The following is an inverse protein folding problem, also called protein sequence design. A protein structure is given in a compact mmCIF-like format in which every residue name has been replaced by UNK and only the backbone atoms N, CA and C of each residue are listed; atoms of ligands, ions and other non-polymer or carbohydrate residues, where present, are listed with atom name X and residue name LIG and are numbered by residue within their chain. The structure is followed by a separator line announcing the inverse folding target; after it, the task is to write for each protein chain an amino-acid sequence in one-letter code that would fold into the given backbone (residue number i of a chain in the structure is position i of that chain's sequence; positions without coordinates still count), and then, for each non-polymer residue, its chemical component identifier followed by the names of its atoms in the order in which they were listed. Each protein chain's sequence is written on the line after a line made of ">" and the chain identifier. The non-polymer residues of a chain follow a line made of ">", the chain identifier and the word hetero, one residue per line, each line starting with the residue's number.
data_IF_280023408108
#
_entry.id   IF_280023408108
#
_cell.length_a   1.000
_cell.length_b   1.000
_cell.length_c   1.000
_cell.angle_alpha   90.00
_cell.angle_beta   90.00
_cell.angle_gamma   90.00
#
_symmetry.space_group_name_H-M   'P 1'
#
loop_
_entity.id
_entity.type
_entity.pdbx_description
1 polymer ?
#
# COMPACT_ATOMS: atom_id res chain seq x y z
N UNK A 1 31.75 -26.52 60.63
CA UNK A 1 32.29 -25.54 59.54
C UNK A 1 30.68 -25.17 58.87
N UNK A 2 31.06 -23.83 58.95
CA UNK A 2 29.52 -22.76 58.67
C UNK A 2 30.13 -23.12 57.17
N UNK A 3 29.11 -23.28 56.34
CA UNK A 3 29.08 -22.98 54.68
C UNK A 3 28.74 -21.33 54.45
N UNK A 4 29.89 -20.38 54.05
CA UNK A 4 29.42 -18.66 53.91
C UNK A 4 28.18 -19.10 53.12
N UNK A 5 27.51 -18.24 53.64
CA UNK A 5 26.07 -17.61 53.01
C UNK A 5 26.48 -16.77 51.98
N UNK A 6 25.66 -16.98 50.73
CA UNK A 6 25.96 -15.86 49.49
C UNK A 6 25.95 -14.53 49.96
N UNK A 7 26.52 -13.29 49.28
CA UNK A 7 26.26 -11.94 49.50
C UNK A 7 25.07 -11.72 49.26
N UNK A 8 24.67 -10.47 49.69
CA UNK A 8 23.20 -10.18 49.29
C UNK A 8 23.41 -9.81 47.81
N UNK A 9 22.24 -9.39 46.80
CA UNK A 9 22.24 -8.68 45.75
C UNK A 9 23.06 -7.52 45.68
N UNK A 10 22.57 -6.76 46.57
CA UNK A 10 23.08 -5.46 46.71
C UNK A 10 24.64 -5.05 47.51
N UNK A 11 24.89 -5.79 48.05
CA UNK A 11 26.76 -5.88 48.24
C UNK A 11 27.48 -6.76 46.92
N UNK A 12 26.76 -7.92 46.70
CA UNK A 12 27.13 -7.96 44.93
C UNK A 12 27.26 -7.07 44.15
N UNK A 13 26.43 -6.48 43.56
CA UNK A 13 26.21 -5.36 42.86
C UNK A 13 27.08 -4.03 43.13
N UNK A 14 27.05 -3.60 44.46
CA UNK A 14 28.68 -2.32 44.85
C UNK A 14 29.87 -2.95 44.30
N UNK A 15 30.06 -4.09 44.96
CA UNK A 15 31.47 -4.77 44.62
C UNK A 15 31.94 -4.95 42.90
N UNK A 16 30.66 -5.37 42.53
CA UNK A 16 31.00 -5.62 41.02
C UNK A 16 31.12 -3.73 40.20
N UNK A 17 30.15 -2.75 40.81
CA UNK A 17 30.05 -1.72 40.39
C UNK A 17 31.92 -0.93 40.79
N UNK A 18 32.37 -1.17 42.01
CA UNK A 18 33.54 -0.61 42.68
C UNK A 18 34.57 -0.91 41.65
N UNK A 19 34.60 -2.79 41.16
CA UNK A 19 35.57 -3.37 40.62
C UNK A 19 35.62 -2.77 39.05
N UNK A 20 34.33 -2.62 38.58
CA UNK A 20 34.35 -1.88 37.13
C UNK A 20 35.03 -0.64 36.99
N UNK A 21 34.24 -0.06 38.24
CA UNK A 21 35.07 1.84 37.98
C UNK A 21 36.43 1.95 38.39
N UNK A 22 36.74 1.06 38.96
CA UNK A 22 38.58 0.92 39.53
C UNK A 22 39.37 0.09 38.21
N UNK A 23 38.54 -0.35 37.29
CA UNK A 23 39.10 -1.05 36.08
C UNK A 23 39.20 -0.21 35.37
N UNK A 24 38.27 0.42 35.24
CA UNK A 24 37.82 2.36 34.31
C UNK A 24 38.87 2.90 34.95
N UNK A 25 39.04 3.39 36.05
CA UNK A 25 40.11 4.37 36.40
C UNK A 25 41.73 3.86 36.19
N UNK A 26 41.78 2.75 35.86
CA UNK A 26 43.30 2.43 35.69
C UNK A 26 43.35 2.22 33.75
N UNK A 27 42.40 2.17 33.44
CA UNK A 27 42.54 2.02 31.67
C UNK A 27 42.26 3.52 31.53
N UNK A 28 42.69 4.77 31.53
CA UNK A 28 42.32 6.01 31.47
C UNK A 28 42.28 6.05 30.01
N UNK A 29 43.38 5.86 29.42
CA UNK A 29 43.98 5.86 27.81
C UNK A 29 42.61 5.22 27.09
N UNK A 30 42.01 4.11 27.49
CA UNK A 30 41.28 2.91 26.72
C UNK A 30 39.71 4.06 26.80
N UNK A 31 39.27 4.33 28.16
CA UNK A 31 38.74 5.06 28.64
C UNK A 31 38.69 6.50 27.01
N UNK A 32 39.23 7.50 27.44
CA UNK A 32 39.64 8.69 26.58
C UNK A 32 39.10 8.30 24.88
N UNK A 33 39.72 7.14 24.78
CA UNK A 33 39.48 6.38 23.06
C UNK A 33 37.79 6.32 23.08
N UNK A 34 37.43 5.36 23.88
CA UNK A 34 36.19 4.97 24.10
C UNK A 34 34.64 6.37 23.91
N UNK A 35 35.15 7.25 24.49
CA UNK A 35 34.69 8.50 24.97
C UNK A 35 34.79 9.23 23.53
N UNK A 36 36.04 9.50 23.05
CA UNK A 36 36.27 10.33 21.87
C UNK A 36 35.57 9.41 20.28
N UNK A 37 35.99 8.36 20.65
CA UNK A 37 35.28 7.58 19.10
C UNK A 37 34.24 7.72 18.78
N UNK A 38 32.83 8.00 19.91
CA UNK A 38 31.53 8.03 19.70
C UNK A 38 30.95 9.87 19.17
N UNK A 39 32.54 10.55 20.04
CA UNK A 39 32.33 11.91 19.27
C UNK A 39 32.92 12.55 17.85
N UNK A 40 33.92 11.34 17.31
CA UNK A 40 34.49 11.66 16.20
C UNK A 40 33.51 11.36 15.34
N UNK A 41 33.17 9.96 15.41
CA UNK A 41 31.63 9.50 14.59
C UNK A 41 30.53 10.24 14.61
N UNK A 42 29.76 11.11 15.88
CA UNK A 42 28.88 11.99 15.47
C UNK A 42 29.82 13.03 14.22
N UNK A 43 31.09 13.56 14.85
CA UNK A 43 31.66 14.74 13.73
C UNK A 43 31.29 14.30 12.21
N UNK A 44 32.21 12.94 12.08
CA UNK A 44 31.71 12.17 10.88
C UNK A 44 30.49 12.17 10.28
N UNK A 45 29.27 11.96 10.69
CA UNK A 45 27.89 11.95 10.48
C UNK A 45 27.46 13.55 10.17
N UNK A 46 27.93 14.53 11.21
CA UNK A 46 27.76 15.49 10.62
C UNK A 46 28.18 16.32 9.19
N UNK A 47 29.05 16.25 8.85
CA UNK A 47 29.75 16.76 8.04
C UNK A 47 28.92 15.59 6.87
N UNK A 48 28.78 14.99 6.44
CA UNK A 48 28.50 13.49 6.02
C UNK A 48 26.76 14.28 5.64
N UNK A 49 25.92 14.88 6.60
CA UNK A 49 24.67 15.51 6.44
C UNK A 49 24.99 16.68 5.72
N UNK A 50 25.63 17.54 5.97
CA UNK A 50 26.01 18.86 4.85
C UNK A 50 26.01 18.65 3.77
N UNK A 51 27.09 17.51 3.48
CA UNK A 51 27.51 17.41 1.90
C UNK A 51 25.93 16.90 1.30
N UNK A 52 25.23 16.23 1.98
CA UNK A 52 23.83 14.82 1.57
C UNK A 52 23.36 16.60 1.53
N UNK A 53 22.59 17.31 2.67
CA UNK A 53 21.84 18.28 1.95
C UNK A 53 21.77 19.03 1.20
N UNK A 54 23.27 19.50 0.89
CA UNK A 54 23.96 20.39 0.14
C UNK A 54 23.39 19.40 -1.47
N UNK A 55 23.64 18.69 -1.45
CA UNK A 55 23.36 17.76 -2.63
C UNK A 55 21.92 17.72 -3.18
N UNK A 56 20.83 17.96 -1.81
CA UNK A 56 19.63 17.63 -1.94
C UNK A 56 18.90 19.17 -2.09
N UNK A 57 20.31 19.88 -2.42
CA UNK A 57 19.44 21.74 -2.29
C UNK A 57 19.27 21.89 -3.56
N UNK A 58 19.56 20.98 -4.73
CA UNK A 58 20.02 21.06 -6.19
C UNK A 58 18.29 21.51 -6.13
N UNK A 59 18.38 22.24 -8.32
CA UNK A 59 16.94 22.63 -8.46
C UNK A 59 16.49 21.26 -8.49
N UNK A 60 16.91 20.51 -9.06
CA UNK A 60 15.96 19.05 -9.51
C UNK A 60 15.77 18.29 -8.48
N UNK A 61 15.90 19.02 -6.74
CA UNK A 61 14.99 18.36 -5.67
C UNK A 61 14.17 19.52 -5.29
N UNK A 62 13.79 20.19 -5.84
CA UNK A 62 12.83 21.44 -5.57
C UNK A 62 11.81 21.45 -6.75
N UNK A 63 10.66 22.01 -6.39
CA UNK A 63 9.81 22.20 -7.27
C UNK A 63 9.85 22.95 -8.50
N UNK A 64 9.72 22.18 -9.55
CA UNK A 64 9.79 24.01 -11.14
C UNK A 64 9.65 25.06 -10.97
N UNK A 65 10.42 25.93 -11.13
CA UNK A 65 9.82 27.26 -11.28
C UNK A 65 10.40 27.83 -12.45
N UNK A 66 9.62 29.23 -13.28
CA UNK A 66 9.70 29.87 -13.92
C UNK A 66 9.51 31.05 -13.91
N UNK A 67 10.49 32.19 -14.26
CA UNK A 67 10.08 33.64 -14.04
C UNK A 67 8.58 34.31 -15.64
N UNK A 68 8.49 35.21 -14.70
CA UNK A 68 7.13 35.62 -15.67
C UNK A 68 7.36 36.04 -17.11
N UNK A 69 8.67 37.12 -16.91
CA UNK A 69 9.45 37.45 -18.28
C UNK A 69 10.42 36.53 -18.94
N UNK A 70 9.86 35.91 -20.35
CA UNK A 70 10.88 35.00 -20.56
C UNK A 70 11.86 35.44 -21.43
N UNK A 71 13.39 35.32 -21.27
CA UNK A 71 14.39 35.58 -22.18
C UNK A 71 15.32 35.08 -21.46
N UNK A 72 15.72 34.38 -20.53
CA UNK A 72 16.92 33.67 -20.01
C UNK A 72 16.27 32.09 -19.73
N UNK A 73 17.40 31.06 -19.69
CA UNK A 73 16.87 30.15 -18.69
C UNK A 73 17.86 30.49 -17.23
N UNK A 74 17.17 29.50 -15.99
CA UNK A 74 17.59 29.33 -15.59
C UNK A 74 18.19 30.12 -14.15
N UNK A 75 17.50 30.81 -13.10
CA UNK A 75 17.59 31.03 -11.53
C UNK A 75 18.32 31.92 -10.71
N UNK A 76 18.16 33.20 -11.44
CA UNK A 76 18.18 34.59 -10.80
C UNK A 76 16.91 35.66 -11.57
N UNK A 77 15.75 35.11 -10.65
CA UNK A 77 14.65 35.76 -10.38
C UNK A 77 14.34 36.05 -9.21
N UNK A 78 14.08 37.35 -8.36
CA UNK A 78 13.37 37.91 -7.53
C UNK A 78 11.95 36.61 -7.30
N UNK A 79 11.99 36.34 -5.84
CA UNK A 79 10.86 35.64 -5.36
C UNK A 79 9.45 35.91 -5.60
N UNK A 80 8.78 37.39 -6.31
CA UNK A 80 8.20 38.37 -6.17
C UNK A 80 7.55 37.43 -7.85
N UNK A 81 8.58 37.56 -8.67
CA UNK A 81 8.12 37.16 -10.07
C UNK A 81 8.40 35.65 -9.97
N UNK A 82 8.27 34.89 -9.64
CA UNK A 82 9.17 33.28 -9.82
C UNK A 82 7.62 32.49 -9.50
N UNK A 83 7.37 31.86 -10.84
CA UNK A 83 5.81 31.35 -10.64
C UNK A 83 6.51 29.47 -10.56
N UNK A 84 6.19 29.16 -9.68
CA UNK A 84 6.28 27.81 -9.22
C UNK A 84 5.12 26.94 -9.45
N UNK A 85 5.48 25.93 -9.56
CA UNK A 85 4.38 24.63 -9.99
C UNK A 85 4.80 23.32 -10.70
N UNK A 86 3.64 22.55 -11.29
CA UNK A 86 3.71 21.05 -11.42
C UNK A 86 3.75 21.59 -13.22
N UNK A 87 3.54 22.39 -13.59
CA UNK A 87 3.40 22.39 -15.43
C UNK A 87 4.70 22.87 -15.58
N UNK A 88 5.74 23.32 -14.62
CA UNK A 88 7.20 24.22 -14.73
C UNK A 88 8.15 23.11 -14.41
N UNK A 89 7.57 21.77 -13.83
CA UNK A 89 8.35 20.37 -13.22
C UNK A 89 8.43 19.52 -14.05
N UNK A 90 10.03 18.83 -13.78
CA UNK A 90 9.95 17.46 -14.60
C UNK A 90 8.94 16.66 -13.84
N UNK A 91 8.93 15.23 -14.20
CA UNK A 91 8.37 13.94 -13.22
C UNK A 91 8.60 13.94 -11.50
N UNK A 92 10.05 14.30 -10.99
CA UNK A 92 10.59 14.02 -9.77
C UNK A 92 9.97 15.41 -9.24
N UNK A 93 10.43 16.41 -10.17
CA UNK A 93 10.25 18.25 -9.46
C UNK A 93 8.51 18.24 -8.95
N UNK A 94 7.71 17.56 -10.08
CA UNK A 94 6.22 17.78 -9.89
C UNK A 94 5.72 17.11 -8.73
N UNK A 95 6.34 15.55 -8.02
CA UNK A 95 5.90 14.62 -6.97
C UNK A 95 6.34 15.84 -5.77
N UNK A 96 6.98 16.62 -5.67
CA UNK A 96 7.93 17.72 -4.74
C UNK A 96 6.88 18.97 -4.80
N UNK A 97 6.30 19.41 -5.42
CA UNK A 97 5.48 20.46 -5.60
C UNK A 97 4.71 20.66 -4.64
N UNK A 98 4.04 21.80 -3.87
CA UNK A 98 2.46 22.33 -3.15
C UNK A 98 1.48 21.60 -4.08
N UNK A 99 0.46 21.47 -3.67
CA UNK A 99 -0.72 21.22 -4.42
C UNK A 99 -1.56 21.55 -3.02
N UNK A 100 -2.43 22.93 -3.68
CA UNK A 100 -3.21 23.40 -2.56
C UNK A 100 -4.65 23.12 -2.75
N UNK A 101 -5.11 22.77 -4.02
CA UNK A 101 -6.52 22.14 -3.80
C UNK A 101 -5.96 20.52 -4.65
N UNK A 102 -6.09 19.91 -4.15
CA UNK A 102 -6.04 18.17 -4.72
C UNK A 102 -7.32 18.47 -6.16
N UNK A 103 -7.14 17.67 -7.02
CA UNK A 103 -7.91 17.06 -7.96
C UNK A 103 -9.27 16.38 -7.23
N UNK A 104 -10.43 16.32 -7.31
CA UNK A 104 -11.54 15.37 -7.47
C UNK A 104 -11.45 14.40 -7.77
N UNK A 105 -10.98 13.01 -7.84
CA UNK A 105 -10.93 12.22 -8.49
C UNK A 105 -12.44 11.51 -8.24
N UNK A 106 -13.42 10.73 -9.36
CA UNK A 106 -14.03 9.59 -9.34
C UNK A 106 -13.75 8.57 -8.77
N UNK A 107 -14.74 7.95 -8.05
CA UNK A 107 -14.13 6.40 -7.16
C UNK A 107 -14.02 5.55 -8.07
N UNK A 108 -13.00 4.67 -8.07
CA UNK A 108 -13.00 3.28 -8.90
C UNK A 108 -13.09 2.48 -8.00
N UNK A 109 -13.38 0.78 -8.97
CA UNK A 109 -13.41 -0.48 -8.23
C UNK A 109 -11.95 -0.77 -8.73
N UNK A 110 -11.34 -1.48 -8.12
CA UNK A 110 -10.22 -2.38 -8.65
C UNK A 110 -10.39 -3.33 -9.41
N UNK A 111 -10.33 -3.59 -11.26
CA UNK A 111 -10.56 -4.66 -11.91
C UNK A 111 -9.42 -5.74 -11.88
N UNK A 112 -9.56 -7.02 -12.13
CA UNK A 112 -8.75 -8.04 -12.96
C UNK A 112 -8.11 -7.65 -14.98
N UNK A 113 -7.04 -7.51 -14.95
CA UNK A 113 -6.59 -7.42 -16.17
C UNK A 113 -7.67 -8.77 -16.96
N UNK A 114 -7.73 -8.34 -18.50
CA UNK A 114 -8.75 -9.14 -19.00
C UNK A 114 -7.98 -10.82 -19.12
N UNK A 115 -6.85 -10.81 -18.96
CA UNK A 115 -6.26 -12.21 -18.99
C UNK A 115 -6.37 -13.21 -17.68
N UNK A 116 -6.75 -12.37 -16.39
CA UNK A 116 -6.56 -12.83 -15.42
C UNK A 116 -8.11 -12.92 -14.38
N UNK A 117 -9.17 -12.37 -15.28
CA UNK A 117 -10.69 -12.23 -15.19
C UNK A 117 -11.16 -13.94 -15.12
N UNK A 118 -11.79 -14.33 -13.99
CA UNK A 118 -11.97 -15.58 -13.42
C UNK A 118 -13.01 -16.20 -14.64
N UNK A 119 -12.91 -17.64 -14.92
CA UNK A 119 -13.40 -18.65 -16.05
C UNK A 119 -13.03 -19.95 -15.55
N UNK A 120 -14.34 -20.76 -16.14
CA UNK A 120 -14.46 -22.19 -15.98
C UNK A 120 -12.97 -22.66 -16.43
N UNK A 121 -12.21 -23.72 -15.29
CA UNK A 121 -11.18 -24.53 -15.33
C UNK A 121 -11.33 -25.65 -14.57
N UNK A 122 -10.68 -26.40 -14.77
CA UNK A 122 -10.31 -27.65 -14.04
C UNK A 122 -10.19 -27.70 -12.66
N UNK A 123 -9.88 -26.62 -11.67
CA UNK A 123 -10.08 -26.59 -10.25
C UNK A 123 -11.42 -25.51 -9.89
N UNK A 124 -11.93 -25.18 -10.38
CA UNK A 124 -12.98 -24.13 -10.42
C UNK A 124 -13.92 -24.30 -11.90
N UNK A 125 -14.71 -25.77 -11.20
CA UNK A 125 -15.33 -26.15 -12.45
C UNK A 125 -17.26 -25.44 -12.17
N UNK A 126 -17.71 -23.75 -11.82
CA UNK A 126 -18.31 -23.51 -12.06
C UNK A 126 -18.97 -23.04 -13.49
N UNK A 127 -20.32 -23.57 -13.42
CA UNK A 127 -20.98 -23.49 -14.60
C UNK A 127 -21.21 -21.97 -14.86
N UNK A 128 -21.52 -21.30 -14.22
CA UNK A 128 -22.13 -19.86 -14.32
C UNK A 128 -20.91 -18.94 -14.53
N UNK A 129 -19.61 -19.24 -14.79
CA UNK A 129 -18.10 -18.92 -15.22
C UNK A 129 -18.13 -18.87 -16.77
N UNK A 130 -17.72 -17.57 -17.21
CA UNK A 130 -17.60 -18.06 -18.54
C UNK A 130 -16.24 -18.90 -19.13
N UNK A 131 -16.39 -19.36 -20.29
CA UNK A 131 -15.71 -20.07 -20.94
C UNK A 131 -13.83 -19.56 -20.82
N UNK A 132 -13.25 -20.53 -20.87
CA UNK A 132 -11.38 -19.96 -20.86
C UNK A 132 -11.44 -19.13 -21.95
N UNK A 133 -11.99 -19.55 -23.40
CA UNK A 133 -11.90 -18.90 -24.35
C UNK A 133 -12.37 -17.77 -24.57
N UNK A 134 -12.89 -17.06 -23.43
CA UNK A 134 -12.93 -15.21 -23.41
C UNK A 134 -11.88 -14.70 -23.56
N UNK A 135 -10.46 -15.08 -22.84
CA UNK A 135 -9.43 -14.79 -22.42
C UNK A 135 -8.48 -14.49 -23.23
N UNK A 136 -8.36 -15.12 -24.70
CA UNK A 136 -8.26 -15.13 -25.76
C UNK A 136 -8.72 -13.93 -26.51
N UNK A 137 -9.35 -13.54 -26.50
CA UNK A 137 -10.31 -12.40 -27.14
C UNK A 137 -10.17 -11.13 -26.18
N UNK A 138 -9.80 -11.05 -25.14
CA UNK A 138 -10.23 -10.36 -24.19
C UNK A 138 -11.53 -9.42 -23.83
N UNK A 139 -12.62 -10.64 -23.92
CA UNK A 139 -14.01 -10.56 -23.49
C UNK A 139 -14.52 -10.86 -22.94
N UNK A 140 -13.75 -11.70 -21.66
CA UNK A 140 -14.78 -11.90 -20.49
C UNK A 140 -15.06 -11.14 -19.61
N UNK A 141 -16.47 -11.52 -19.31
CA UNK A 141 -16.96 -10.68 -18.28
C UNK A 141 -16.50 -10.48 -16.93
N UNK A 142 -16.68 -9.32 -16.05
CA UNK A 142 -16.22 -9.55 -14.90
C UNK A 142 -17.13 -10.01 -13.41
N UNK A 143 -16.74 -10.89 -12.77
CA UNK A 143 -17.47 -11.77 -12.15
C UNK A 143 -17.59 -11.14 -10.42
N UNK A 144 -18.20 -11.10 -10.27
CA UNK A 144 -19.08 -10.45 -8.69
C UNK A 144 -19.58 -11.90 -7.93
N UNK A 145 -19.19 -12.01 -6.50
CA UNK A 145 -19.74 -13.06 -5.74
C UNK A 145 -20.68 -12.54 -4.57
N UNK A 146 -21.86 -13.51 -4.28
CA UNK A 146 -22.73 -13.10 -3.59
C UNK A 146 -23.23 -14.26 -2.82
N UNK A 147 -23.40 -13.95 -1.58
CA UNK A 147 -23.90 -15.27 -0.58
C UNK A 147 -25.06 -14.51 0.41
N UNK A 148 -25.50 -15.04 0.85
CA UNK A 148 -26.70 -14.67 2.27
C UNK A 148 -27.58 -15.75 2.99
N UNK A 149 -28.03 -15.43 3.91
CA UNK A 149 -29.04 -16.46 4.62
C UNK A 149 -30.44 -16.36 3.82
N UNK A 150 -30.84 -15.26 3.12
CA UNK A 150 -31.59 -15.24 2.23
C UNK A 150 -31.44 -14.99 1.07
N UNK A 151 -31.78 -16.11 0.50
CA UNK A 151 -31.22 -15.62 -1.38
C UNK A 151 -31.67 -14.96 -2.05
N UNK A 152 -33.13 -14.68 -1.99
CA UNK A 152 -33.97 -13.98 -3.00
C UNK A 152 -34.05 -12.58 -2.43
N UNK A 153 -33.45 -12.56 -1.14
CA UNK A 153 -33.11 -11.35 -0.67
C UNK A 153 -31.70 -10.46 -1.61
N UNK A 154 -31.20 -11.56 -1.51
CA UNK A 154 -29.53 -11.05 -1.73
C UNK A 154 -29.54 -10.77 -3.44
N UNK A 155 -30.29 -11.78 -4.32
CA UNK A 155 -30.58 -11.91 -6.00
C UNK A 155 -31.63 -10.20 -6.28
N UNK A 156 -32.16 -9.46 -5.30
CA UNK A 156 -32.86 -8.28 -5.47
C UNK A 156 -32.01 -7.23 -5.18
N UNK A 157 -31.12 -7.14 -4.33
CA UNK A 157 -30.30 -6.40 -3.64
C UNK A 157 -29.14 -6.39 -4.97
N UNK A 158 -28.90 -7.30 -4.95
CA UNK A 158 -27.53 -7.68 -6.68
C UNK A 158 -27.88 -7.10 -7.73
N UNK A 159 -29.44 -6.85 -8.12
CA UNK A 159 -29.23 -6.83 -9.39
C UNK A 159 -29.55 -5.52 -9.67
N UNK A 160 -29.50 -4.44 -8.52
CA UNK A 160 -29.88 -3.28 -8.69
C UNK A 160 -27.83 -2.31 -8.83
N UNK A 161 -27.18 -3.05 -8.48
CA UNK A 161 -25.53 -2.48 -8.23
C UNK A 161 -25.49 -2.25 -9.68
N UNK A 162 -26.16 -2.56 -11.32
CA UNK A 162 -25.16 -1.68 -12.09
C UNK A 162 -26.04 -1.33 -13.22
N UNK A 163 -26.13 -0.12 -13.64
CA UNK A 163 -26.93 0.48 -14.43
C UNK A 163 -27.04 -0.23 -15.77
N UNK A 164 -28.42 0.26 -16.30
CA UNK A 164 -28.54 -0.55 -17.59
C UNK A 164 -27.68 0.32 -18.92
N UNK A 165 -27.23 1.94 -19.08
CA UNK A 165 -26.49 2.59 -20.03
C UNK A 165 -25.79 3.55 -19.06
N UNK A 166 -24.53 3.81 -19.90
CA UNK A 166 -23.46 4.82 -19.41
C UNK A 166 -24.47 6.52 -19.13
N UNK A 167 -24.32 6.68 -17.91
CA UNK A 167 -24.71 8.14 -18.11
C UNK A 167 -23.62 9.55 -17.46
N UNK A 168 -23.49 9.91 -19.21
CA UNK A 168 -23.25 11.27 -19.51
C UNK A 168 -23.89 12.01 -19.23
N UNK A 169 -24.27 12.78 -18.07
CA UNK A 169 -24.70 13.89 -18.45
C UNK A 169 -23.98 15.20 -19.34
N UNK A 170 -24.66 15.45 -20.36
CA UNK A 170 -23.80 17.04 -20.96
C UNK A 170 -23.95 17.98 -20.00
N UNK A 171 -22.64 18.02 -19.21
CA UNK A 171 -22.71 19.74 -18.47
C UNK A 171 -21.11 20.15 -18.60
N UNK A 172 -21.24 21.33 -19.15
CA UNK A 172 -20.05 21.76 -19.43
C UNK A 172 -19.78 22.40 -18.33
N UNK A 173 -18.85 21.88 -17.43
CA UNK A 173 -18.15 22.29 -16.78
C UNK A 173 -16.58 21.32 -15.67
N UNK A 174 -17.28 20.53 -15.33
CA UNK A 174 -17.04 19.42 -14.37
C UNK A 174 -17.19 18.12 -15.13
N UNK A 175 -16.55 17.55 -15.49
CA UNK A 175 -16.81 16.17 -16.51
C UNK A 175 -16.43 14.68 -15.53
N UNK A 176 -15.01 15.37 -14.38
CA UNK A 176 -14.91 14.22 -13.09
C UNK A 176 -16.32 13.62 -12.13
N UNK A 177 -16.99 14.84 -12.16
CA UNK A 177 -18.13 14.90 -10.99
C UNK A 177 -19.39 13.84 -12.10
N UNK A 178 -19.27 14.17 -13.35
CA UNK A 178 -20.39 13.37 -13.91
C UNK A 178 -20.01 12.03 -14.10
N UNK A 179 -18.31 11.33 -14.37
CA UNK A 179 -18.07 10.05 -14.27
C UNK A 179 -18.67 9.36 -12.88
N UNK A 180 -18.73 10.03 -11.56
CA UNK A 180 -19.10 9.50 -10.35
C UNK A 180 -20.41 8.76 -10.34
N UNK A 181 -21.86 9.67 -11.65
CA UNK A 181 -23.10 8.80 -11.72
C UNK A 181 -22.41 7.29 -11.80
N UNK A 182 -21.45 6.97 -12.40
CA UNK A 182 -21.51 5.65 -13.31
C UNK A 182 -20.62 4.81 -12.45
N UNK A 183 -20.33 3.49 -12.33
CA UNK A 183 -19.58 2.54 -11.55
C UNK A 183 -18.52 2.29 -12.61
N UNK A 184 -17.75 2.87 -11.84
CA UNK A 184 -16.58 2.83 -12.66
C UNK A 184 -15.45 1.83 -11.46
N UNK A 185 -14.36 1.31 -12.87
CA UNK A 185 -13.41 0.17 -12.45
C UNK A 185 -12.03 0.34 -13.25
N UNK A 186 -11.21 0.12 -12.86
CA UNK A 186 -9.72 0.66 -13.47
C UNK A 186 -8.99 -0.54 -12.97
N UNK A 187 -8.00 -1.16 -14.37
CA UNK A 187 -6.90 -2.66 -13.50
C UNK A 187 -5.79 -1.61 -13.32
N UNK A 188 -5.27 -0.33 -13.60
CA UNK A 188 -4.50 0.15 -12.41
C UNK A 188 -4.24 -0.09 -11.67
N UNK A 189 -2.90 -0.26 -11.28
CA UNK A 189 -2.10 -0.70 -10.00
C UNK A 189 -2.29 0.95 -9.25
N UNK A 190 -2.86 0.66 -8.10
CA UNK A 190 -3.01 1.49 -7.18
C UNK A 190 -2.06 2.45 -6.48
N UNK A 191 -1.89 3.89 -5.92
CA UNK A 191 -0.44 4.25 -5.54
C UNK A 191 -0.64 4.85 -4.20
N UNK A 192 0.52 5.04 -3.51
CA UNK A 192 0.66 5.06 -2.00
C UNK A 192 -0.24 6.83 -1.58
N UNK A 193 -0.74 7.58 -2.77
CA UNK A 193 -1.60 8.76 -2.57
C UNK A 193 -2.12 8.82 -3.81
N UNK A 194 -3.11 9.58 -3.83
CA UNK A 194 -4.11 9.94 -4.79
C UNK A 194 -4.24 11.09 -5.29
N UNK A 195 -2.84 11.92 -5.43
CA UNK A 195 -2.87 13.01 -5.88
C UNK A 195 -2.85 13.14 -7.36
N UNK A 196 -2.70 11.81 -8.05
CA UNK A 196 -3.28 11.66 -9.25
C UNK A 196 -3.63 10.23 -9.36
N UNK A 197 -4.79 10.41 -9.56
CA UNK A 197 -5.56 8.76 -9.55
C UNK A 197 -4.78 7.90 -10.94
N UNK A 198 -4.29 6.69 -10.82
CA UNK A 198 -3.51 6.08 -11.85
C UNK A 198 -4.09 5.45 -13.15
N UNK A 199 -5.15 5.16 -12.80
CA UNK A 199 -6.52 5.34 -14.01
C UNK A 199 -6.45 6.27 -15.15
N UNK A 200 -6.40 7.40 -14.43
CA UNK A 200 -5.76 8.47 -15.81
C UNK A 200 -4.37 8.43 -16.22
N UNK A 201 -3.77 7.70 -15.61
CA UNK A 201 -2.07 7.84 -16.77
C UNK A 201 -1.41 6.90 -16.59
N UNK A 202 -2.44 5.83 -16.43
CA UNK A 202 -1.54 4.41 -16.49
C UNK A 202 -1.62 3.97 -18.72
N UNK A 203 -2.11 4.74 -19.30
CA UNK A 203 -2.25 4.45 -20.89
C UNK A 203 -3.39 2.95 -20.54
N UNK A 204 -4.32 2.54 -19.57
CA UNK A 204 -4.99 1.10 -19.42
C UNK A 204 -6.69 1.99 -19.65
N UNK A 205 -7.44 1.73 -20.49
CA UNK A 205 -9.00 1.67 -20.76
C UNK A 205 -9.00 1.58 -19.11
N UNK A 206 -10.15 3.12 -18.77
CA UNK A 206 -11.09 3.12 -18.16
C UNK A 206 -12.62 2.31 -18.20
N UNK A 207 -13.38 1.74 -17.55
CA UNK A 207 -14.25 0.85 -17.64
C UNK A 207 -15.42 1.41 -16.48
N UNK A 208 -16.62 1.30 -17.31
CA UNK A 208 -18.00 1.66 -16.92
C UNK A 208 -18.64 0.39 -16.94
N UNK A 209 -19.34 -0.82 -15.53
CA UNK A 209 -19.57 -1.56 -15.30
C UNK A 209 -21.21 -1.48 -16.02
N UNK A 210 -21.90 -2.44 -16.24
CA UNK A 210 -23.12 -2.80 -16.89
C UNK A 210 -22.98 -3.99 -16.69
N UNK A 211 -24.73 -4.44 -16.64
CA UNK A 211 -25.53 -6.02 -16.82
C UNK A 211 -24.74 -6.47 -18.07
N UNK A 212 -25.32 -5.61 -18.91
CA UNK A 212 -24.64 -5.91 -20.24
C UNK A 212 -24.72 -4.83 -21.31
N UNK A 213 -23.50 -5.09 -22.23
CA UNK A 213 -22.69 -4.16 -22.91
C UNK A 213 -23.18 -4.54 -24.22
N UNK A 214 -23.20 -3.43 -24.83
CA UNK A 214 -23.60 -3.54 -26.51
C UNK A 214 -22.01 -3.64 -27.64
N UNK A 215 -21.91 -4.03 -28.82
CA UNK A 215 -20.37 -4.25 -29.47
C UNK A 215 -19.92 -3.21 -29.36
N UNK A 216 -20.42 -1.83 -29.62
CA UNK A 216 -19.89 -0.36 -29.92
C UNK A 216 -19.24 0.45 -28.42
N UNK A 217 -19.90 -0.20 -27.54
CA UNK A 217 -19.34 0.17 -25.93
C UNK A 217 -18.39 -0.56 -25.41
N UNK A 218 -18.23 -1.79 -25.79
CA UNK A 218 -16.81 -2.54 -25.93
C UNK A 218 -16.02 -2.49 -26.99
N UNK A 219 -16.07 -2.07 -27.66
CA UNK A 219 -14.81 -1.08 -28.17
C UNK A 219 -14.32 0.23 -28.19
N UNK A 220 -15.27 1.06 -26.98
CA UNK A 220 -14.72 2.29 -26.28
C UNK A 220 -14.98 3.45 -26.93
N UNK A 221 -14.91 4.34 -26.19
CA UNK A 221 -15.21 5.76 -26.74
C UNK A 221 -13.45 6.45 -26.04
N UNK A 222 -12.97 7.03 -27.26
CA UNK A 222 -11.34 7.87 -26.62
C UNK A 222 -12.01 9.21 -26.48
N UNK A 223 -11.77 9.64 -25.34
CA UNK A 223 -11.82 10.94 -24.88
C UNK A 223 -10.50 11.90 -24.21
N UNK A 224 -10.80 12.91 -24.74
CA UNK A 224 -9.48 13.94 -24.33
C UNK A 224 -9.29 14.36 -23.20
N UNK A 225 -9.05 13.92 -22.62
CA UNK A 225 -9.42 14.33 -21.10
C UNK A 225 -8.00 14.93 -20.36
N UNK A 226 -6.69 15.01 -20.91
CA UNK A 226 -5.61 15.56 -20.23
C UNK A 226 -4.54 15.67 -21.46
N UNK A 227 -3.78 16.89 -21.64
CA UNK A 227 -3.18 17.69 -22.66
C UNK A 227 -2.19 16.09 -22.93
N UNK A 228 -2.04 15.49 -24.07
CA UNK A 228 -1.41 14.85 -24.21
C UNK A 228 -1.44 13.30 -23.85
N UNK A 229 -2.82 12.89 -22.97
CA UNK A 229 -3.46 11.37 -23.13
C UNK A 229 -4.81 11.13 -23.61
N UNK A 230 -4.82 10.28 -24.54
CA UNK A 230 -6.09 10.12 -24.96
C UNK A 230 -6.68 9.06 -23.96
N UNK A 231 -8.23 9.11 -23.25
CA UNK A 231 -8.65 7.91 -22.02
C UNK A 231 -9.58 7.33 -23.31
N UNK A 232 -9.38 6.20 -22.58
CA UNK A 232 -10.65 4.90 -23.61
C UNK A 232 -10.95 4.97 -22.52
N UNK A 233 -12.60 4.78 -22.86
CA UNK A 233 -13.35 4.58 -21.53
C UNK A 233 -14.36 3.50 -22.62
N UNK A 234 -14.08 2.03 -21.71
CA UNK A 234 -15.40 0.56 -22.45
C UNK A 234 -16.32 0.32 -21.23
N UNK A 235 -17.16 -0.44 -22.14
CA UNK A 235 -17.92 -0.85 -21.07
C UNK A 235 -17.71 -1.93 -20.69
N UNK A 236 -17.07 -2.89 -19.25
CA UNK A 236 -17.14 -4.03 -18.90
C UNK A 236 -18.42 -4.61 -18.27
N UNK A 237 -19.07 -6.01 -18.95
CA UNK A 237 -20.31 -6.45 -18.64
C UNK A 237 -19.90 -7.09 -17.28
N UNK A 238 -20.40 -6.93 -16.12
CA UNK A 238 -20.49 -7.38 -14.46
C UNK A 238 -21.67 -8.53 -14.69
N UNK A 239 -21.17 -9.61 -13.93
CA UNK A 239 -21.88 -10.79 -14.05
C UNK A 239 -22.04 -11.24 -12.03
N UNK A 240 -23.19 -10.92 -11.62
CA UNK A 240 -23.84 -11.08 -10.20
C UNK A 240 -23.65 -12.66 -10.23
N UNK A 241 -22.95 -13.35 -9.29
CA UNK A 241 -23.15 -14.78 -9.15
C UNK A 241 -23.23 -15.47 -7.92
N UNK A 242 -24.04 -16.19 -7.63
CA UNK A 242 -24.37 -16.65 -6.28
C UNK A 242 -23.32 -17.73 -6.36
N UNK A 243 -23.16 -17.83 -4.42
CA UNK A 243 -22.47 -19.00 -4.05
C UNK A 243 -23.39 -19.24 -2.60
N UNK A 244 -23.36 -20.55 -2.03
CA UNK A 244 -24.14 -21.07 -1.26
C UNK A 244 -23.86 -21.24 0.17
N UNK A 245 -22.73 -20.32 0.49
CA UNK A 245 -21.87 -19.90 2.02
C UNK A 245 -20.87 -19.22 1.55
N UNK A 246 -20.00 -18.27 1.99
CA UNK A 246 -19.33 -17.55 2.73
C UNK A 246 -17.60 -18.47 2.75
N UNK A 247 -17.95 -19.69 3.08
CA UNK A 247 -17.12 -20.46 3.14
C UNK A 247 -16.37 -21.14 1.78
N UNK A 248 -17.78 -21.62 0.73
CA UNK A 248 -17.48 -21.43 -0.66
C UNK A 248 -17.11 -20.41 -1.67
N UNK A 249 -17.72 -19.33 -1.26
CA UNK A 249 -17.08 -17.87 -1.45
C UNK A 249 -15.40 -17.86 -1.18
N UNK A 250 -14.98 -18.22 -0.16
CA UNK A 250 -13.53 -18.07 0.64
C UNK A 250 -13.16 -19.02 -0.28
N UNK A 251 -13.36 -20.44 -0.31
CA UNK A 251 -12.59 -21.21 -1.54
C UNK A 251 -12.27 -21.22 -3.08
N UNK A 252 -13.25 -20.58 -3.39
CA UNK A 252 -13.31 -20.17 -4.65
C UNK A 252 -11.96 -19.03 -4.62
N UNK A 253 -12.00 -18.22 -4.15
CA UNK A 253 -11.58 -16.38 -4.10
C UNK A 253 -10.10 -17.39 -3.92
N UNK A 254 -9.45 -17.80 -2.65
CA UNK A 254 -8.06 -18.58 -2.72
C UNK A 254 -7.72 -19.23 -3.65
N UNK A 255 -8.31 -20.18 -4.13
CA UNK A 255 -8.10 -21.30 -5.44
C UNK A 255 -7.93 -20.17 -6.76
N UNK A 256 -8.51 -19.48 -6.98
CA UNK A 256 -8.59 -18.27 -7.79
C UNK A 256 -6.90 -17.51 -7.54
N UNK A 257 -6.45 -17.43 -6.62
CA UNK A 257 -4.92 -16.60 -5.94
C UNK A 257 -4.41 -17.99 -7.05
N UNK A 258 -2.68 -17.07 -7.39
CA UNK A 258 -1.82 -17.97 -8.29
C UNK A 258 -1.23 -19.04 -7.16
N UNK A 259 -1.05 -18.48 -5.90
CA UNK A 259 -0.42 -19.79 -4.93
C UNK A 259 -1.45 -20.57 -4.38
N UNK A 260 -2.59 -20.30 -4.95
CA UNK A 260 -3.71 -21.06 -4.03
C UNK A 260 -4.02 -22.58 -4.62
N UNK A 261 -3.74 -22.86 -6.16
CA UNK A 261 -3.95 -23.94 -6.84
C UNK A 261 -2.52 -24.55 -7.04
N UNK A 262 -2.63 -25.68 -7.77
CA UNK A 262 -1.01 -26.70 -8.18
C UNK A 262 -0.96 -26.32 -9.30
N UNK A 263 -2.10 -25.52 -10.20
CA UNK A 263 -1.39 -25.02 -11.69
C UNK A 263 -1.15 -23.70 -11.98
N UNK A 264 -1.01 -22.94 -10.61
CA UNK A 264 -0.35 -21.46 -10.89
C UNK A 264 -1.31 -20.30 -11.61
N UNK A 265 -2.29 -20.85 -11.61
CA UNK A 265 -2.97 -20.22 -12.96
C UNK A 265 -4.19 -18.77 -11.96
N UNK A 266 -4.23 -17.84 -12.44
CA UNK A 266 -5.27 -16.48 -12.32
C UNK A 266 -6.37 -16.65 -12.15
N UNK A 267 -7.48 -16.17 -11.44
CA UNK A 267 -9.04 -16.25 -11.77
C UNK A 267 -9.07 -15.00 -11.06
N UNK A 268 -9.09 -14.06 -11.23
CA UNK A 268 -9.78 -13.47 -10.27
C UNK A 268 -10.96 -12.77 -10.38
N UNK A 269 -11.57 -12.54 -9.32
CA UNK A 269 -13.15 -11.80 -9.25
C UNK A 269 -12.64 -10.42 -8.47
N UNK A 270 -13.60 -9.38 -9.15
CA UNK A 270 -13.72 -8.15 -8.78
C UNK A 270 -13.78 -7.92 -7.16
N UNK A 271 -14.58 -8.70 -6.42
CA UNK A 271 -15.22 -8.47 -5.31
C UNK A 271 -16.18 -9.51 -4.92
N UNK A 272 -16.27 -9.79 -3.25
CA UNK A 272 -17.20 -10.75 -3.35
C UNK A 272 -18.32 -9.97 -2.02
N UNK A 273 -20.09 -10.36 -2.00
CA UNK A 273 -20.27 -10.35 -0.69
C UNK A 273 -20.92 -10.71 -0.07
N UNK A 274 -21.49 -10.79 1.22
CA UNK A 274 -22.38 -11.93 1.84
C UNK A 274 -22.69 -10.78 2.72
N UNK A 275 -24.06 -10.88 2.51
CA UNK A 275 -25.28 -10.03 3.13
C UNK A 275 -25.93 -11.12 4.68
N UNK A 276 -25.02 -11.90 4.98
CA UNK A 276 -25.33 -12.36 6.23
C UNK A 276 -26.92 -12.94 6.78
N UNK A 277 -27.53 -12.20 7.70
CA UNK A 277 -28.62 -11.91 8.28
C UNK A 277 -29.68 -10.88 7.71
N UNK A 278 -28.58 -9.68 6.57
CA UNK A 278 -29.44 -8.71 6.08
C UNK A 278 -31.06 -9.04 5.56
N UNK A 279 -31.85 -8.17 6.04
CA UNK A 279 -33.25 -8.01 5.45
C UNK A 279 -33.62 -6.75 4.98
N UNK A 280 -35.36 -6.21 5.32
CA UNK A 280 -35.38 -5.24 4.80
C UNK A 280 -35.26 -3.87 6.20
N UNK A 281 -35.04 -4.56 7.19
CA UNK A 281 -34.96 -3.68 8.63
C UNK A 281 -33.15 -3.77 9.34
N UNK A 282 -32.47 -4.51 8.53
CA UNK A 282 -30.97 -5.12 9.16
C UNK A 282 -30.62 -4.66 7.73
N UNK A 283 -29.30 -3.94 8.41
CA UNK A 283 -28.20 -4.50 7.10
C UNK A 283 -26.89 -4.45 7.33
N UNK A 284 -26.25 -5.62 7.22
CA UNK A 284 -24.79 -6.20 7.74
C UNK A 284 -24.55 -6.98 6.38
N UNK A 285 -23.04 -6.53 6.08
CA UNK A 285 -22.35 -7.35 4.92
C UNK A 285 -21.02 -7.28 4.99
N UNK A 286 -20.68 -8.01 4.93
CA UNK A 286 -18.94 -8.52 4.84
C UNK A 286 -18.45 -8.27 3.59
N UNK A 287 -17.52 -7.76 2.64
CA UNK A 287 -16.74 -7.19 1.41
C UNK A 287 -15.35 -7.75 1.59
N UNK A 288 -15.29 -8.33 0.70
CA UNK A 288 -13.81 -9.58 0.28
C UNK A 288 -13.81 -8.20 -0.91
N UNK A 289 -12.33 -8.16 -0.94
CA UNK A 289 -11.65 -7.45 -1.62
C UNK A 289 -10.16 -7.90 -2.26
N UNK A 290 -9.46 -7.72 -3.56
CA UNK A 290 -8.21 -7.89 -3.42
C UNK A 290 -7.24 -7.20 -3.02
N UNK A 291 -6.56 -7.70 -1.97
CA UNK A 291 -5.43 -6.96 -1.32
C UNK A 291 -3.89 -7.13 -2.10
N UNK A 292 -3.32 -7.86 -3.30
CA UNK A 292 -2.81 -7.71 -3.90
C UNK A 292 -1.78 -6.46 -4.14
N UNK A 293 -2.03 -5.62 -4.60
CA UNK A 293 -1.31 -3.89 -4.64
C UNK A 293 -0.66 -3.74 -3.11
N UNK A 294 -1.77 -4.48 -2.08
CA UNK A 294 -1.50 -3.70 -1.00
C UNK A 294 0.20 -3.13 -0.32
N UNK A 295 1.14 -4.18 -1.00
CA UNK A 295 2.31 -4.69 -0.56
C UNK A 295 3.11 -3.53 0.03
N UNK A 296 3.52 -2.90 0.60
CA UNK A 296 4.59 -1.66 1.04
C UNK A 296 5.53 -2.92 1.14
N UNK A 297 6.96 -2.31 1.07
CA UNK A 297 7.88 -2.91 1.59
C UNK A 297 8.70 -2.46 2.56
N UNK A 298 8.32 -2.88 3.45
CA UNK A 298 8.22 -2.73 5.12
C UNK A 298 8.60 -1.22 5.58
N UNK A 299 9.29 -0.36 4.34
CA UNK A 299 9.40 1.12 4.79
C UNK A 299 8.78 2.08 4.00
N UNK A 300 7.76 1.90 3.86
CA UNK A 300 6.69 2.89 3.15
C UNK A 300 5.27 2.77 3.42
N UNK A 301 4.16 3.96 3.08
CA UNK A 301 2.60 3.55 3.14
C UNK A 301 2.48 2.96 2.16
N UNK A 302 1.38 1.71 2.44
CA UNK A 302 0.99 0.74 1.68
C UNK A 302 -0.23 1.94 0.56
N UNK A 303 -0.08 0.64 -0.88
CA UNK A 303 -1.41 1.20 -1.68
C UNK A 303 -2.60 2.12 -1.25
N UNK A 304 -3.37 2.81 -1.38
CA UNK A 304 -4.42 3.16 -1.35
C UNK A 304 -5.49 2.05 -1.89
N UNK A 305 -5.80 1.36 -1.39
CA UNK A 305 -6.80 -0.27 -1.53
C UNK A 305 -8.56 0.81 -2.27
N UNK A 306 -9.10 0.30 -3.67
CA UNK A 306 -10.30 0.56 -4.08
C UNK A 306 -11.30 -0.17 -3.36
N UNK A 307 -11.10 0.22 -2.08
CA UNK A 307 -12.44 -0.41 -1.15
C UNK A 307 -13.64 0.68 -0.99
N UNK A 308 -13.44 2.03 -1.10
CA UNK A 308 -14.88 2.69 -1.01
C UNK A 308 -15.66 2.11 -1.80
N UNK A 309 -15.51 2.07 -3.31
CA UNK A 309 -16.17 1.99 -4.01
C UNK A 309 -17.03 0.68 -4.43
N UNK A 310 -16.92 0.07 -3.70
CA UNK A 310 -17.46 -1.54 -3.39
C UNK A 310 -18.14 -1.48 -2.15
N UNK A 311 -17.95 -0.37 -1.02
CA UNK A 311 -18.82 0.02 -0.01
C UNK A 311 -20.30 0.53 -0.35
N UNK A 312 -19.79 1.76 -1.48
CA UNK A 312 -20.55 2.84 -2.25
C UNK A 312 -22.18 2.03 -2.65
N UNK A 313 -21.50 1.14 -3.67
CA UNK A 313 -22.11 0.27 -4.39
C UNK A 313 -22.42 -0.67 -3.91
N UNK A 314 -22.24 -0.93 -2.87
CA UNK A 314 -23.26 -2.20 -2.04
C UNK A 314 -24.27 -1.55 -1.71
N UNK A 315 -23.75 -0.20 -0.65
CA UNK A 315 -25.05 0.44 0.19
C UNK A 315 -25.75 1.17 -0.68
N UNK A 316 -25.64 1.73 -2.27
CA UNK A 316 -26.70 2.08 -3.01
C UNK A 316 -27.42 0.85 -3.38
N UNK A 317 -27.26 -0.02 -4.30
CA UNK A 317 -28.04 -1.40 -4.01
C UNK A 317 -28.99 -1.68 -3.73
N UNK A 318 -28.81 -1.52 -1.80
CA UNK A 318 -29.35 -1.54 -0.53
C UNK A 318 -30.79 -0.63 -1.03
N UNK A 319 -30.04 0.32 -0.93
CA UNK A 319 -31.16 1.67 -0.67
C UNK A 319 -32.30 1.95 -1.71
N UNK A 320 -31.36 1.16 -2.89
CA UNK A 320 -32.81 1.03 -4.05
C UNK A 320 -33.31 -0.03 -3.95
N UNK A 321 -33.20 -0.96 -2.95
CA UNK A 321 -34.02 -2.24 -3.32
C UNK A 321 -35.04 -1.83 -2.04
N UNK A 322 -34.71 -0.71 -1.24
CA UNK A 322 -35.60 -0.70 -0.15
C UNK A 322 -36.45 0.63 -0.12
N UNK A 323 -36.48 1.81 -0.84
CA UNK A 323 -36.39 3.02 -1.35
C UNK A 323 -37.37 3.12 -2.77
N UNK A 324 -36.90 1.58 -3.80
CA UNK A 324 -36.59 2.11 -4.89
C UNK A 324 -35.78 2.98 -5.90
N UNK A 325 -35.66 2.76 -7.40
CA UNK A 325 -34.60 3.31 -8.37
C UNK A 325 -34.24 4.65 -8.28
N UNK A 326 -34.95 5.67 -7.94
CA UNK A 326 -35.05 7.24 -7.54
C UNK A 326 -33.66 7.14 -6.61
N UNK A 327 -33.88 6.35 -5.28
CA UNK A 327 -32.43 6.71 -4.59
C UNK A 327 -31.33 5.92 -4.90
N UNK A 328 -30.57 7.27 -4.52
CA UNK A 328 -28.93 7.09 -4.67
C UNK A 328 -28.16 7.99 -3.77
N UNK A 329 -27.13 7.33 -3.29
CA UNK A 329 -25.89 7.68 -2.54
C UNK A 329 -25.18 8.26 -3.33
N UNK A 330 -24.87 9.17 -4.31
CA UNK A 330 -23.88 9.37 -4.61
C UNK A 330 -22.51 9.76 -3.74
N UNK A 331 -21.55 8.59 -4.10
CA UNK A 331 -20.14 8.81 -3.75
C UNK A 331 -19.26 9.54 -5.43
N UNK A 332 -18.98 10.74 -4.49
CA UNK A 332 -18.92 12.11 -6.01
C UNK A 332 -17.26 11.88 -6.20
N UNK A 333 -16.10 11.70 -4.88
CA UNK A 333 -14.91 11.69 -5.03
C UNK A 333 -14.48 11.46 -4.23
N UNK A 334 -13.17 11.12 -4.43
CA UNK A 334 -12.13 10.39 -3.44
C UNK A 334 -11.03 12.20 -3.72
N UNK A 335 -10.36 12.64 -2.91
CA UNK A 335 -9.70 13.78 -3.18
C UNK A 335 -8.28 12.82 -1.57
N UNK A 336 -7.13 13.83 -2.13
CA UNK A 336 -6.05 13.81 -0.95
C UNK A 336 -6.07 15.26 -0.41
N UNK A 337 -5.25 15.20 0.69
CA UNK A 337 -5.27 16.23 1.40
C UNK A 337 -4.38 17.56 0.89
N UNK A 338 -4.64 19.20 0.57
CA UNK A 338 -3.30 19.84 0.63
C UNK A 338 -1.99 18.98 1.00
N UNK A 339 -1.02 19.61 0.43
CA UNK A 339 0.50 19.64 0.86
C UNK A 339 1.13 20.65 0.26
N UNK A 340 2.14 21.03 1.60
CA UNK A 340 3.02 21.89 1.27
C UNK A 340 4.08 21.39 -0.07
N UNK A 341 4.66 22.14 0.01
CA UNK A 341 5.84 21.46 -0.69
C UNK A 341 6.78 20.59 0.12
N UNK A 342 7.11 19.49 -0.57
CA UNK A 342 7.98 18.41 0.10
C UNK A 342 9.70 18.87 -0.50
N UNK A 343 10.38 19.01 1.10
CA UNK A 343 11.81 18.86 0.90
C UNK A 343 12.60 17.55 0.89
N UNK A 344 13.09 17.27 0.03
CA UNK A 344 14.00 15.40 0.83
C UNK A 344 14.75 15.70 1.10
N UNK A 345 14.86 15.53 2.54
CA UNK A 345 16.08 15.24 3.57
C UNK A 345 15.99 14.07 3.53
N UNK A 346 17.24 13.79 3.82
CA UNK A 346 17.74 12.13 4.18
C UNK A 346 18.39 12.81 6.05
N UNK A 347 17.54 11.89 6.61
CA UNK A 347 18.21 12.43 7.97
C UNK A 347 18.86 10.69 8.41
N UNK A 348 20.46 10.91 8.29
CA UNK A 348 21.22 9.78 8.08
C UNK A 348 21.26 9.52 9.91
N UNK A 349 20.87 10.79 10.79
CA UNK A 349 21.07 9.84 12.18
C UNK A 349 19.93 9.13 12.62
N UNK A 350 18.52 9.45 11.98
CA UNK A 350 17.48 8.32 12.47
C UNK A 350 17.42 6.70 11.53
N UNK A 351 18.74 7.12 10.43
CA UNK A 351 18.89 5.64 9.81
C UNK A 351 19.55 4.62 10.64
N UNK A 352 20.51 4.97 10.95
CA UNK A 352 21.71 4.54 11.79
C UNK A 352 21.84 4.96 13.38
N UNK A 353 20.87 5.73 13.80
CA UNK A 353 20.34 5.89 15.22
C UNK A 353 20.61 4.50 16.00
N UNK A 354 19.36 3.88 15.79
CA UNK A 354 19.36 2.40 16.43
C UNK A 354 20.65 1.37 16.37
N UNK A 355 21.24 1.68 15.46
CA UNK A 355 22.92 0.39 15.53
C UNK A 355 23.73 2.08 16.53
N UNK A 356 23.38 2.93 16.10
CA UNK A 356 24.41 3.77 17.12
C UNK A 356 24.70 3.68 18.57
N UNK A 357 22.98 4.04 18.91
CA UNK A 357 22.62 3.61 20.30
C UNK A 357 22.85 2.34 20.87
N UNK A 358 22.94 1.36 19.77
CA UNK A 358 23.04 -0.32 20.53
C UNK A 358 24.73 0.01 20.80
N UNK A 359 25.58 0.49 20.09
CA UNK A 359 27.23 0.51 19.71
C UNK A 359 27.75 1.56 20.78
N UNK A 360 27.09 2.23 21.34
CA UNK A 360 27.13 3.32 22.36
C UNK A 360 26.91 2.42 24.03
N UNK A 361 25.83 1.76 24.08
CA UNK A 361 25.71 1.63 24.99
C UNK A 361 26.63 -0.24 25.13
N UNK A 362 26.51 -1.34 24.23
CA UNK A 362 27.48 -1.68 24.47
C UNK A 362 29.05 -1.63 24.79
N UNK A 363 29.24 -0.60 24.53
CA UNK A 363 30.51 0.23 25.02
C UNK A 363 30.68 0.96 25.96
N UNK A 364 29.73 1.25 26.89
CA UNK A 364 29.55 1.80 28.22
C UNK A 364 29.28 0.76 29.13
N UNK A 365 28.92 -0.32 28.83
CA UNK A 365 28.20 -1.64 29.53
C UNK A 365 29.07 -3.09 28.96
N UNK A 366 30.42 -2.85 28.40
CA UNK A 366 31.04 -4.41 28.17
C UNK A 366 30.64 -5.77 29.12
N UNK A 367 30.70 -5.30 30.55
CA UNK A 367 30.42 -6.71 31.30
C UNK A 367 29.29 -7.19 31.91
N UNK A 368 28.07 -6.08 31.87
CA UNK A 368 26.58 -6.39 31.67
C UNK A 368 26.18 -7.43 30.88
N UNK A 369 26.03 -7.06 29.61
CA UNK A 369 26.17 -8.16 28.53
C UNK A 369 26.83 -9.38 28.10
N UNK A 370 27.86 -9.18 28.82
CA UNK A 370 28.64 -10.46 28.84
C UNK A 370 28.31 -10.93 30.04
N UNK A 371 28.13 -10.82 31.16
CA UNK A 371 27.37 -11.68 32.31
C UNK A 371 25.77 -12.06 31.75
N UNK A 372 25.11 -11.24 31.11
CA UNK A 372 23.66 -11.61 30.95
C UNK A 372 23.82 -12.93 29.80
N UNK A 373 24.70 -13.22 28.86
CA UNK A 373 24.76 -14.37 27.87
C UNK A 373 25.91 -15.09 28.32
N UNK A 374 26.33 -15.31 29.28
CA UNK A 374 27.44 -16.18 29.81
C UNK A 374 26.57 -17.25 30.78
N UNK A 375 24.75 -16.97 31.23
CA UNK A 375 24.55 -18.54 31.79
C UNK A 375 24.09 -19.11 30.96
N UNK A 376 23.43 -18.66 29.67
CA UNK A 376 22.96 -18.79 28.57
C UNK A 376 23.65 -20.05 27.79
N UNK A 377 24.84 -19.65 27.36
CA UNK A 377 26.22 -20.39 26.54
C UNK A 377 26.69 -21.33 27.49
N UNK A 378 26.71 -21.37 28.83
CA UNK A 378 27.56 -22.52 29.78
C UNK A 378 26.60 -23.81 30.10
N UNK A 379 24.77 -23.45 29.47
CA UNK A 379 23.91 -24.81 29.69
C UNK A 379 23.96 -25.63 28.49
N UNK A 380 24.52 -25.43 27.34
CA UNK A 380 24.38 -26.59 25.96
C UNK A 380 25.65 -27.12 25.72
N UNK A 381 26.42 -26.95 25.73
CA UNK A 381 27.58 -27.69 25.16
C UNK A 381 28.41 -28.88 26.29
N UNK A 382 27.93 -30.01 26.50
CA UNK A 382 28.80 -30.70 27.55
C UNK A 382 30.30 -30.93 26.71
N UNK A 383 31.56 -30.43 27.14
CA UNK A 383 32.81 -30.68 26.90
C UNK A 383 33.00 -32.38 27.28
N UNK A 384 33.07 -33.51 26.34
CA UNK A 384 33.57 -34.44 26.67
C UNK A 384 35.17 -34.72 26.75
N UNK A 385 34.76 -34.82 27.62
CA UNK A 385 36.65 -35.10 28.06
C UNK A 385 37.19 -36.62 27.15
N UNK A 386 38.43 -36.41 26.63
CA UNK A 386 39.14 -36.76 26.22
C UNK A 386 40.30 -37.05 26.87
N UNK A 387 41.26 -37.56 28.14
CA UNK A 387 42.35 -37.57 28.52
C UNK A 387 42.90 -38.86 27.93
N UNK A 388 44.57 -38.54 28.00
CA UNK A 388 44.97 -39.94 27.71
C UNK A 388 45.21 -41.20 27.20
N UNK A 389 46.05 -41.23 25.91
CA UNK A 389 46.89 -42.62 26.11
C UNK A 389 48.09 -42.16 24.75
N UNK A 390 49.45 -42.08 25.90
CA UNK A 390 50.68 -42.21 24.72
C UNK A 390 51.09 -43.27 24.53
N UNK A 391 52.11 -43.44 23.71
CA UNK A 391 52.96 -44.68 23.29
C UNK A 391 52.42 -45.79 22.89
N UNK A 392 53.09 -45.92 21.12
CA UNK A 392 54.52 -46.78 20.79
C UNK A 392 54.68 -47.11 19.48
N UNK A 393 56.25 -46.80 19.51
CA UNK A 393 56.69 -47.01 18.21
C UNK A 393 56.07 -46.11 16.58
#
# INVERSE_FOLDING_TARGET
>A
MANPAPASFATQANALLRKNITFQKRNVKTNVRLILFPVGLCLLLFVLQLIVDAQFDQSSFKCGCVCADRRTKLSQCPESEKRCGVQYSNSLQAALCPISKPTEWPPFLQLPAPSNRAVRNGFLPFYDLPDASCRRTNSCPLSLLFTAENHSFALSVSAKMFGSSLSISEFGGDFLAGLAVNVLGSESIPRRNNYIEPAFISGLPIYYLQTNCTGKEKSGLSLPLVPGANIEIKCAQALNLWRNSSSEINSELYKGYQRGNTEGQVNEIVSAFDFLNSNRNRYNVSIWYNSTYNQGNGFGANALSRIPRSVNLISNSYLQFLLGAGTKMLFEFVKEMPKPETIFRLDISSILGTLFFTWVILQLFPFPLSMLLKPYFLQTVPIASFSHASWQE
#
